data_IF_930398051483
#
_entry.id   IF_930398051483
#
_cell.length_a   1.000
_cell.length_b   1.000
_cell.length_c   1.000
_cell.angle_alpha   90.00
_cell.angle_beta   90.00
_cell.angle_gamma   90.00
#
_symmetry.space_group_name_H-M   'P 1'
#
loop_
_entity.id
_entity.type
_entity.pdbx_description
1 polymer ?
#
# COMPACT_ATOMS: atom_id res chain seq x y z
N UNK A 1 26.78 15.33 13.23
CA UNK A 1 26.97 15.18 11.50
C UNK A 1 25.73 14.66 10.70
N UNK A 2 24.52 15.17 10.88
CA UNK A 2 23.49 15.10 10.12
C UNK A 2 23.41 14.31 8.87
N UNK A 3 22.99 13.12 8.56
CA UNK A 3 22.63 13.17 6.97
C UNK A 3 21.87 14.01 6.14
N UNK A 4 22.21 14.35 5.38
CA UNK A 4 21.08 15.19 4.43
C UNK A 4 20.22 14.85 4.05
N UNK A 5 19.33 15.72 4.33
CA UNK A 5 17.90 15.32 4.18
C UNK A 5 17.46 14.57 2.99
N UNK A 6 18.03 15.06 1.89
CA UNK A 6 18.21 14.43 0.56
C UNK A 6 18.93 12.45 0.51
N UNK A 7 19.62 11.89 1.42
CA UNK A 7 20.12 11.04 2.02
C UNK A 7 19.28 9.85 2.60
N UNK A 8 18.74 10.69 3.77
CA UNK A 8 17.68 10.07 4.24
C UNK A 8 16.04 9.57 3.46
N UNK A 9 16.02 10.78 2.62
CA UNK A 9 14.76 10.73 1.58
C UNK A 9 14.87 9.54 0.87
N UNK A 10 16.16 9.57 0.07
CA UNK A 10 16.73 8.17 -1.11
C UNK A 10 16.86 7.00 0.07
N UNK A 11 17.49 6.88 0.98
CA UNK A 11 17.08 5.83 2.18
C UNK A 11 15.98 5.32 2.24
N UNK A 12 15.16 5.71 2.45
CA UNK A 12 13.39 5.57 2.93
C UNK A 12 12.86 5.03 1.76
N UNK A 13 12.79 5.78 0.57
CA UNK A 13 12.50 5.20 -0.90
C UNK A 13 13.25 3.60 -0.80
N UNK A 14 14.56 3.50 -1.14
CA UNK A 14 14.86 2.44 -1.35
C UNK A 14 15.18 1.41 -0.35
N UNK A 15 14.68 1.66 0.64
CA UNK A 15 14.75 0.67 1.76
C UNK A 15 13.22 0.51 2.16
N UNK A 16 12.18 1.28 1.49
CA UNK A 16 10.66 0.83 1.55
C UNK A 16 10.73 0.25 0.54
N UNK A 17 11.05 0.02 -0.73
CA UNK A 17 11.05 -0.70 -1.62
C UNK A 17 11.14 -1.94 -1.64
N UNK A 18 12.58 -1.95 -1.39
CA UNK A 18 13.54 -3.32 -0.93
C UNK A 18 12.72 -4.00 0.61
N UNK A 19 11.90 -3.09 0.91
CA UNK A 19 11.44 -4.07 2.31
C UNK A 19 9.68 -4.86 1.68
N UNK A 20 9.22 -3.85 0.98
CA UNK A 20 8.01 -4.72 0.30
C UNK A 20 8.06 -5.89 -0.83
N UNK A 21 9.19 -5.36 -1.46
CA UNK A 21 9.77 -6.00 -2.33
C UNK A 21 9.24 -8.52 -1.79
N UNK A 22 10.05 -8.46 -0.83
CA UNK A 22 9.73 -9.91 -0.37
C UNK A 22 8.74 -10.21 -0.51
N UNK A 23 7.64 -9.53 0.37
CA UNK A 23 6.57 -10.26 0.80
C UNK A 23 5.45 -9.98 -0.61
N UNK A 24 5.89 -9.17 -1.46
CA UNK A 24 4.89 -9.48 -2.58
C UNK A 24 5.29 -10.64 -3.31
N UNK A 25 6.36 -11.01 -3.71
CA UNK A 25 7.58 -12.37 -3.91
C UNK A 25 6.90 -13.52 -3.67
N UNK A 26 7.12 -13.67 -2.23
CA UNK A 26 6.31 -14.52 -1.58
C UNK A 26 4.83 -14.64 -2.03
N UNK A 27 4.43 -13.85 -1.79
CA UNK A 27 2.43 -14.03 -2.26
C UNK A 27 2.32 -14.54 -3.44
N UNK A 28 2.98 -13.86 -4.69
CA UNK A 28 3.10 -14.03 -5.94
C UNK A 28 3.75 -15.76 -6.28
N UNK A 29 4.77 -15.77 -5.66
CA UNK A 29 5.43 -16.83 -5.90
C UNK A 29 4.80 -18.89 -5.67
N UNK A 30 4.31 -18.24 -4.05
CA UNK A 30 3.90 -19.64 -3.28
C UNK A 30 3.09 -18.51 -2.39
N UNK A 31 1.29 -18.62 -2.79
CA UNK A 31 0.72 -18.06 -1.67
C UNK A 31 -0.12 -19.37 -0.98
N UNK A 32 0.09 -20.42 -1.12
CA UNK A 32 -0.60 -21.77 -0.40
C UNK A 32 0.42 -21.57 0.52
N UNK A 33 1.70 -21.68 0.49
CA UNK A 33 2.71 -21.94 1.57
C UNK A 33 2.51 -21.52 2.76
N UNK A 34 2.80 -22.54 3.99
CA UNK A 34 2.70 -21.88 5.47
C UNK A 34 3.95 -20.60 5.79
N UNK A 35 4.37 -20.61 4.98
CA UNK A 35 5.86 -19.79 5.77
C UNK A 35 5.19 -18.00 5.16
N UNK A 36 4.21 -18.41 3.88
CA UNK A 36 3.78 -16.91 3.25
C UNK A 36 2.70 -16.60 3.90
N UNK A 37 1.87 -17.44 4.37
CA UNK A 37 0.85 -17.41 5.38
C UNK A 37 1.14 -17.04 6.61
N UNK A 38 2.32 -17.32 7.19
CA UNK A 38 2.92 -16.91 8.84
C UNK A 38 3.80 -15.48 8.54
N UNK A 39 4.07 -15.07 7.39
CA UNK A 39 4.98 -13.54 6.98
C UNK A 39 3.61 -13.20 6.76
N UNK A 40 2.55 -12.84 6.38
CA UNK A 40 1.63 -12.24 6.21
C UNK A 40 0.69 -11.98 7.16
N UNK A 41 0.32 -12.90 8.26
CA UNK A 41 -0.08 -13.22 9.32
C UNK A 41 0.29 -12.07 10.13
N UNK A 42 1.73 -11.47 9.88
CA UNK A 42 2.86 -10.94 10.85
C UNK A 42 2.24 -9.55 10.45
N UNK A 43 2.50 -8.98 11.67
CA UNK A 43 1.80 -7.45 11.99
C UNK A 43 3.04 -6.41 11.60
N UNK A 44 4.27 -7.09 11.78
CA UNK A 44 5.75 -6.62 12.15
C UNK A 44 6.09 -5.67 10.94
N UNK A 45 5.87 -5.87 9.79
CA UNK A 45 6.13 -5.40 8.58
C UNK A 45 5.57 -3.93 8.56
N UNK A 46 4.50 -4.06 8.69
CA UNK A 46 3.52 -2.83 9.17
C UNK A 46 3.58 -1.94 10.05
N UNK A 47 4.04 -2.60 11.14
CA UNK A 47 4.14 -1.69 11.98
C UNK A 47 5.60 -0.88 11.76
N UNK A 48 6.68 -1.51 11.72
CA UNK A 48 7.70 -0.62 11.33
C UNK A 48 7.70 0.21 10.25
N UNK A 49 7.00 0.06 8.97
CA UNK A 49 6.87 1.21 7.94
C UNK A 49 5.82 2.32 8.41
N UNK A 50 5.10 1.73 9.57
CA UNK A 50 4.48 3.14 9.83
C UNK A 50 4.93 3.67 10.89
N UNK A 51 6.11 3.01 11.79
CA UNK A 51 7.15 3.88 12.54
C UNK A 51 7.85 5.12 11.38
N UNK A 52 8.48 4.26 10.47
CA UNK A 52 9.73 4.86 9.57
C UNK A 52 8.33 6.08 9.21
N UNK A 53 7.49 5.77 8.42
CA UNK A 53 6.37 6.66 8.15
C UNK A 53 6.26 8.00 9.34
N UNK A 54 5.89 7.54 10.55
CA UNK A 54 5.63 8.43 11.34
C UNK A 54 7.20 9.52 11.83
N UNK A 55 8.32 8.85 11.57
CA UNK A 55 9.34 9.42 11.74
C UNK A 55 9.71 10.53 10.46
N UNK A 56 9.49 9.94 8.96
CA UNK A 56 10.10 11.27 8.26
C UNK A 56 8.83 12.49 7.91
N UNK A 57 7.42 11.80 8.72
CA UNK A 57 6.88 12.90 8.55
C UNK A 57 7.00 13.70 9.62
N UNK A 58 7.66 13.49 10.66
CA UNK A 58 8.14 14.46 11.76
C UNK A 58 8.64 14.99 11.20
N UNK A 59 9.79 14.68 10.45
CA UNK A 59 11.11 15.34 10.16
C UNK A 59 10.46 16.71 8.50
N UNK A 60 9.30 16.22 8.09
CA UNK A 60 8.95 17.07 6.98
C UNK A 60 7.84 18.24 7.79
N UNK A 61 7.71 17.96 9.01
CA UNK A 61 6.68 19.02 9.62
C UNK A 61 7.27 20.03 10.11
N UNK A 62 8.17 20.59 9.57
CA UNK A 62 8.58 22.39 9.52
C UNK A 62 7.36 23.21 9.83
N UNK A 63 7.96 24.48 11.04
CA UNK A 63 7.01 25.56 10.87
C UNK A 63 6.58 26.38 9.86
N UNK A 64 7.55 26.24 9.00
CA UNK A 64 7.18 27.24 7.62
C UNK A 64 5.98 25.97 6.54
N UNK A 65 6.82 24.62 6.92
CA UNK A 65 5.71 23.95 5.72
C UNK A 65 3.96 23.88 6.43
N UNK A 66 3.70 23.78 8.00
CA UNK A 66 2.34 24.08 8.72
C UNK A 66 1.64 25.66 8.41
N UNK A 67 2.64 26.43 8.40
CA UNK A 67 2.55 27.64 7.48
C UNK A 67 1.73 28.00 6.95
N UNK A 68 2.60 27.35 5.61
CA UNK A 68 2.59 27.51 4.21
C UNK A 68 1.31 26.17 4.10
N UNK A 69 0.94 24.85 4.83
CA UNK A 69 -0.27 24.39 4.51
C UNK A 69 -1.56 25.10 5.01
N UNK A 70 -1.75 25.86 6.34
CA UNK A 70 -3.02 26.75 6.63
C UNK A 70 -2.76 27.85 6.66
N UNK A 71 -2.07 28.39 5.68
CA UNK A 71 -1.94 30.17 6.08
C UNK A 71 -3.26 30.42 5.55
N UNK A 72 -4.44 29.49 5.01
CA UNK A 72 -5.39 30.51 4.88
C UNK A 72 -6.21 30.84 5.74
N UNK A 73 -6.76 32.22 5.19
CA UNK A 73 -8.05 32.68 6.73
C UNK A 73 -8.95 31.41 7.10
N UNK A 74 -9.02 30.36 6.69
CA UNK A 74 -10.13 29.18 7.31
C UNK A 74 -9.47 28.33 7.70
N UNK A 75 -8.29 27.55 7.55
CA UNK A 75 -7.47 26.37 7.78
C UNK A 75 -7.34 25.35 7.07
N UNK A 76 -8.19 25.72 6.06
CA UNK A 76 -8.00 24.59 4.42
C UNK A 76 -6.32 24.81 3.78
N UNK A 77 -6.53 23.31 3.73
CA UNK A 77 -5.22 23.04 3.02
C UNK A 77 -5.43 23.76 1.69
N UNK A 78 -4.57 24.79 1.27
CA UNK A 78 -4.82 24.86 -0.39
C UNK A 78 -3.90 24.12 -1.23
N UNK A 79 -4.50 23.72 -2.02
CA UNK A 79 -3.64 22.60 -3.55
C UNK A 79 -2.77 23.26 -3.63
N UNK A 80 -2.14 24.40 -3.99
CA UNK A 80 -0.75 25.28 -4.25
C UNK A 80 0.45 24.80 -2.89
N UNK A 81 -0.25 24.76 -1.16
CA UNK A 81 0.46 24.79 -0.21
C UNK A 81 0.96 23.20 -0.22
N UNK A 82 -0.35 22.17 -0.71
CA UNK A 82 0.09 20.95 -0.47
C UNK A 82 1.22 20.50 -2.07
N UNK A 83 0.72 21.34 -3.07
CA UNK A 83 1.65 20.52 -4.40
C UNK A 83 3.41 21.35 -4.33
N UNK A 84 3.37 22.59 -3.08
CA UNK A 84 4.70 22.94 -2.48
C UNK A 84 5.08 21.99 -1.45
N UNK A 85 4.50 21.17 -0.25
CA UNK A 85 5.10 20.46 0.32
C UNK A 85 5.49 19.44 -0.47
N UNK A 86 5.26 18.89 -1.38
CA UNK A 86 5.33 17.93 -2.23
C UNK A 86 6.40 17.69 -2.94
N UNK A 87 6.98 19.24 -3.19
CA UNK A 87 8.55 19.30 -3.97
C UNK A 87 9.49 18.92 -3.14
N UNK A 88 8.99 18.80 -2.17
CA UNK A 88 10.50 18.29 -0.70
C UNK A 88 10.72 16.83 -0.83
N UNK A 89 12.02 16.75 -0.95
CA UNK A 89 12.51 15.18 -1.29
C UNK A 89 11.69 14.44 0.28
N UNK A 90 11.62 15.02 1.39
CA UNK A 90 11.73 14.41 2.56
C UNK A 90 9.57 14.29 2.63
N UNK A 91 9.23 15.28 2.63
CA UNK A 91 7.66 14.64 2.05
C UNK A 91 7.00 13.72 1.22
N UNK A 92 8.22 13.81 -0.05
CA UNK A 92 7.77 12.77 -0.96
C UNK A 92 8.06 11.70 -0.69
N UNK A 93 9.19 11.11 0.53
CA UNK A 93 9.53 9.98 0.85
C UNK A 93 8.75 9.65 2.00
N UNK A 94 8.53 10.35 2.28
CA UNK A 94 7.32 10.35 3.25
C UNK A 94 6.00 9.84 2.75
N UNK A 95 5.21 10.15 1.29
CA UNK A 95 4.01 10.13 0.79
C UNK A 95 4.32 8.81 0.01
N UNK A 96 5.59 8.24 -0.06
CA UNK A 96 5.89 7.15 -1.02
C UNK A 96 6.00 6.00 0.33
N UNK A 97 6.64 6.07 1.26
CA UNK A 97 6.51 4.74 2.40
C UNK A 97 5.14 4.62 3.17
N UNK A 98 4.29 5.92 2.99
CA UNK A 98 2.44 5.73 3.23
C UNK A 98 1.95 4.59 2.29
N UNK A 99 2.39 5.51 1.05
CA UNK A 99 1.82 4.88 -0.24
C UNK A 99 1.90 3.24 -0.19
N UNK A 100 3.22 2.75 -0.18
CA UNK A 100 3.48 1.29 0.20
C UNK A 100 3.25 0.02 1.37
N UNK A 101 3.20 1.49 2.32
CA UNK A 101 2.34 0.70 3.73
C UNK A 101 0.95 0.20 3.41
N UNK A 102 0.27 1.15 2.74
CA UNK A 102 -1.18 1.42 2.29
C UNK A 102 -1.05 0.31 1.22
N UNK A 103 -0.27 0.40 0.11
CA UNK A 103 -0.74 -1.35 -0.81
C UNK A 103 -0.57 -2.56 -0.31
N UNK A 104 0.42 -2.32 0.92
CA UNK A 104 0.77 -4.14 1.48
C UNK A 104 -0.23 -4.43 2.07
N UNK A 105 -0.51 -3.00 2.94
CA UNK A 105 -1.93 -4.01 3.63
C UNK A 105 -3.12 -4.22 2.86
N UNK A 106 -3.35 -3.39 1.81
CA UNK A 106 -4.48 -3.86 0.43
C UNK A 106 -4.54 -5.23 0.29
N UNK A 107 -3.19 -5.50 -0.39
CA UNK A 107 -2.90 -7.09 -0.70
C UNK A 107 -2.93 -8.34 0.61
N UNK A 108 -2.59 -7.56 1.70
CA UNK A 108 -2.81 -8.47 2.56
C UNK A 108 -4.36 -9.20 2.64
N UNK A 109 -4.89 -7.94 2.36
CA UNK A 109 -6.57 -8.02 2.55
C UNK A 109 -6.91 -8.89 1.00
N UNK A 110 -6.70 -8.59 0.00
CA UNK A 110 -6.48 -9.32 -1.07
C UNK A 110 -6.16 -10.80 -0.88
N UNK A 111 -5.54 -11.20 -0.06
CA UNK A 111 -5.01 -12.78 0.23
C UNK A 111 -5.75 -13.24 0.92
N UNK A 112 -5.77 -12.57 2.00
CA UNK A 112 -6.96 -13.39 2.53
C UNK A 112 -8.22 -13.47 2.51
N UNK A 113 -8.84 -12.50 1.17
CA UNK A 113 -10.02 -13.25 0.91
C UNK A 113 -9.89 -14.07 -0.45
N UNK A 114 -8.46 -14.01 -1.25
CA UNK A 114 -8.05 -15.13 -2.46
C UNK A 114 -7.65 -16.60 -1.77
N UNK A 115 -7.11 -16.34 -0.74
CA UNK A 115 -7.60 -17.87 -0.01
C UNK A 115 -8.55 -17.98 0.45
N UNK A 116 -9.51 -17.29 0.98
CA UNK A 116 -10.85 -18.39 0.90
C UNK A 116 -11.83 -18.51 -0.03
N UNK A 117 -11.82 -17.62 -0.96
CA UNK A 117 -12.63 -17.84 -2.28
C UNK A 117 -12.14 -18.72 -3.42
N UNK A 118 -10.62 -19.23 -3.25
CA UNK A 118 -10.36 -19.89 -4.26
C UNK A 118 -9.77 -19.19 -6.17
N UNK A 119 -9.49 -17.98 -5.82
CA UNK A 119 -9.49 -17.06 -6.64
C UNK A 119 -8.37 -16.88 -7.09
N UNK A 120 -7.76 -16.49 -8.48
CA UNK A 120 -6.39 -16.24 -8.60
C UNK A 120 -5.46 -14.88 -8.29
N UNK A 121 -5.18 -14.92 -7.02
CA UNK A 121 -4.27 -13.76 -6.78
C UNK A 121 -3.32 -13.01 -7.45
N UNK A 122 -2.84 -13.83 -8.26
CA UNK A 122 -1.73 -12.97 -8.99
C UNK A 122 -1.87 -11.84 -9.74
N UNK A 123 -3.21 -11.79 -10.31
CA UNK A 123 -3.41 -10.29 -11.33
C UNK A 123 -3.77 -9.55 -9.96
N UNK A 124 -4.73 -9.87 -8.94
CA UNK A 124 -4.60 -8.67 -8.11
C UNK A 124 -3.98 -7.99 -7.34
N UNK A 125 -2.50 -8.93 -6.71
CA UNK A 125 -1.36 -8.68 -5.82
C UNK A 125 -0.81 -7.93 -6.42
N UNK A 126 -0.41 -8.03 -8.05
CA UNK A 126 0.32 -6.99 -9.21
C UNK A 126 -0.26 -5.99 -9.19
N UNK A 127 -1.59 -5.47 -9.37
CA UNK A 127 -2.13 -4.36 -9.44
C UNK A 127 -1.84 -3.64 -7.85
N UNK A 128 -2.28 -3.98 -7.22
CA UNK A 128 -2.17 -3.55 -5.67
C UNK A 128 -0.97 -3.09 -5.86
N UNK A 129 0.54 -3.21 -5.88
CA UNK A 129 1.46 -2.89 -5.85
C UNK A 129 1.44 -1.64 -6.38
N UNK A 130 0.86 -1.03 -7.72
CA UNK A 130 0.99 -0.06 -8.35
C UNK A 130 -0.06 0.74 -8.39
N UNK A 131 -1.24 0.39 -7.94
CA UNK A 131 -2.93 1.00 -8.08
C UNK A 131 -3.56 0.52 -6.88
N UNK A 132 -3.39 1.18 -5.77
CA UNK A 132 -4.50 0.56 -4.08
C UNK A 132 -5.91 0.56 -4.52
N UNK A 133 -6.41 1.16 -5.06
CA UNK A 133 -7.85 1.60 -5.63
C UNK A 133 -7.85 0.43 -6.93
N UNK A 134 -7.35 0.29 -7.65
CA UNK A 134 -7.71 -0.27 -9.04
C UNK A 134 -7.47 -2.07 -8.57
N UNK A 135 -6.40 -2.21 -7.80
CA UNK A 135 -5.95 -3.82 -7.29
C UNK A 135 -7.44 -4.05 -6.94
N UNK A 136 -8.12 -3.24 -5.74
CA UNK A 136 -9.30 -3.58 -4.94
C UNK A 136 -10.60 -3.91 -5.98
N UNK A 137 -10.70 -2.81 -7.12
CA UNK A 137 -11.27 -2.71 -7.67
C UNK A 137 -11.85 -3.93 -8.82
N UNK A 138 -10.50 -4.28 -9.12
CA UNK A 138 -10.26 -5.13 -10.18
C UNK A 138 -10.71 -6.78 -9.10
N UNK A 139 -10.29 -6.90 -8.21
CA UNK A 139 -10.60 -8.36 -7.24
C UNK A 139 -11.94 -8.25 -6.83
N UNK A 140 -13.05 -7.02 -6.93
CA UNK A 140 -13.80 -6.96 -7.01
C UNK A 140 -15.10 -7.31 -7.85
N UNK A 141 -14.02 -6.55 -9.15
CA UNK A 141 -15.07 -7.48 -10.53
C UNK A 141 -14.75 -8.75 -10.90
N UNK A 142 -13.44 -9.60 -10.39
CA UNK A 142 -13.38 -10.64 -10.51
C UNK A 142 -13.71 -11.98 -9.68
N UNK A 143 -14.28 -11.33 -7.99
CA UNK A 143 -14.75 -12.28 -7.28
C UNK A 143 -16.39 -11.87 -7.93
N UNK A 144 -17.05 -10.97 -8.19
CA UNK A 144 -18.36 -11.20 -9.32
C UNK A 144 -18.56 -11.95 -10.28
N UNK A 145 -17.61 -11.67 -11.23
CA UNK A 145 -17.33 -12.92 -12.15
C UNK A 145 -17.29 -14.42 -12.15
N UNK A 146 -16.18 -14.52 -10.90
CA UNK A 146 -16.54 -15.73 -10.61
C UNK A 146 -17.43 -16.80 -9.88
N UNK A 147 -18.24 -15.73 -8.91
CA UNK A 147 -19.30 -15.89 -8.26
C UNK A 147 -20.68 -16.32 -9.43
N UNK A 148 -20.61 -15.53 -10.40
CA UNK A 148 -21.51 -15.40 -11.23
C UNK A 148 -22.17 -17.13 -12.20
N UNK A 149 -20.41 -17.21 -12.10
CA UNK A 149 -20.40 -18.67 -13.00
C UNK A 149 -20.44 -19.65 -12.16
N UNK A 150 -20.19 -19.55 -10.69
CA UNK A 150 -20.84 -20.84 -9.84
C UNK A 150 -22.01 -20.82 -9.89
N UNK A 151 -22.71 -19.98 -9.96
CA UNK A 151 -25.11 -19.45 -10.05
C UNK A 151 -25.13 -20.41 -11.27
N UNK A 152 -24.23 -20.70 -12.55
CA UNK A 152 -24.68 -21.14 -13.41
C UNK A 152 -24.47 -22.32 -13.57
N UNK A 153 -23.65 -22.94 -12.66
CA UNK A 153 -23.30 -24.20 -12.80
C UNK A 153 -24.07 -25.20 -11.76
N UNK A 154 -25.07 -24.71 -10.81
CA UNK A 154 -26.52 -25.59 -10.20
C UNK A 154 -27.74 -25.49 -10.56
N UNK A 155 -27.48 -24.43 -11.67
CA UNK A 155 -28.65 -24.60 -12.59
C UNK A 155 -29.04 -25.46 -13.60
N UNK A 156 -28.05 -26.05 -13.66
CA UNK A 156 -28.06 -27.14 -14.91
C UNK A 156 -28.16 -28.61 -14.41
N UNK A 157 -28.02 -29.10 -13.08
CA UNK A 157 -27.82 -29.97 -12.38
C UNK A 157 -29.14 -30.65 -11.58
N UNK A 158 -30.05 -29.88 -12.12
CA UNK A 158 -31.64 -30.06 -11.87
C UNK A 158 -32.93 -29.88 -12.40
N UNK A 159 -32.21 -29.93 -13.36
CA UNK A 159 -33.61 -30.61 -14.73
C UNK A 159 -33.22 -31.59 -15.44
#
# INVERSE_FOLDING_TARGET
>A
MGLPSSQIANCAFTWGTVAVLPFYTFMVAAPEAKLTKKIIASSIPYIVLGILYAYLLYLSWTPDTIRLMFASKYWLPELTGIAKMFSSEMTLASAWVHLLAVDLFAARQVYYDGLKNSVEMRHSVSLCLLFCPLGILVHFITRVFTASRKRSKHGDTSA
#
